data_IF_268117211090
#
_entry.id   IF_268117211090
#
_cell.length_a   1.000
_cell.length_b   1.000
_cell.length_c   1.000
_cell.angle_alpha   90.00
_cell.angle_beta   90.00
_cell.angle_gamma   90.00
#
_symmetry.space_group_name_H-M   'P 1'
#
loop_
_entity.id
_entity.type
_entity.pdbx_description
1 polymer ?
#
# COMPACT_ATOMS: atom_id res chain seq x y z
N UNK A 1 15.11 2.15 -0.52
CA UNK A 1 13.62 2.09 0.51
C UNK A 1 13.73 0.59 1.18
N UNK A 2 13.87 -0.25 2.22
CA UNK A 2 14.05 -1.43 2.69
C UNK A 2 12.19 -2.50 2.90
N UNK A 3 12.64 -3.22 2.02
CA UNK A 3 10.98 -4.25 2.03
C UNK A 3 11.38 -4.92 3.14
N UNK A 4 10.70 -5.09 4.28
CA UNK A 4 10.46 -6.31 5.16
C UNK A 4 9.29 -7.68 5.23
N UNK A 5 10.01 -8.88 4.52
CA UNK A 5 8.58 -9.35 5.14
C UNK A 5 9.10 -10.42 5.92
N UNK A 6 7.70 -10.69 6.90
CA UNK A 6 7.68 -11.61 8.48
C UNK A 6 7.01 -12.50 7.87
N UNK A 7 7.54 -13.60 7.68
CA UNK A 7 7.26 -15.32 7.95
C UNK A 7 7.24 -16.43 9.20
N UNK A 8 6.96 -16.76 9.45
CA UNK A 8 6.28 -17.68 10.60
C UNK A 8 6.17 -19.04 10.20
N UNK A 9 6.84 -19.87 10.45
CA UNK A 9 6.39 -21.54 10.21
C UNK A 9 5.92 -21.98 11.89
N UNK A 10 4.84 -22.39 10.84
CA UNK A 10 3.68 -23.10 12.36
C UNK A 10 4.53 -24.06 12.75
N UNK A 11 4.85 -25.30 11.98
CA UNK A 11 5.16 -26.52 12.34
C UNK A 11 6.51 -26.42 13.25
N UNK A 12 7.73 -25.21 12.64
CA UNK A 12 8.99 -25.42 13.82
C UNK A 12 8.72 -24.50 14.72
N UNK A 13 7.60 -23.26 14.58
CA UNK A 13 7.81 -22.38 15.72
C UNK A 13 8.86 -21.68 15.42
N UNK A 14 9.61 -21.34 14.65
CA UNK A 14 10.04 -20.26 14.26
C UNK A 14 9.95 -19.02 13.89
N UNK A 15 10.54 -18.05 13.04
CA UNK A 15 10.04 -17.06 12.40
C UNK A 15 11.34 -16.10 11.99
N UNK A 16 11.01 -16.32 10.35
CA UNK A 16 11.96 -15.91 9.38
C UNK A 16 12.15 -14.18 9.22
N UNK A 17 12.93 -13.54 9.00
CA UNK A 17 12.59 -12.31 8.39
C UNK A 17 13.51 -12.00 7.17
N UNK A 18 12.83 -11.84 5.69
CA UNK A 18 13.50 -11.21 4.81
C UNK A 18 13.48 -10.02 4.40
N UNK A 19 14.45 -9.46 4.16
CA UNK A 19 15.32 -8.21 4.06
C UNK A 19 15.54 -8.01 3.16
N UNK A 20 14.85 -7.02 1.86
CA UNK A 20 15.28 -6.76 0.63
C UNK A 20 15.42 -5.29 0.12
N UNK A 21 16.42 -5.15 -0.02
CA UNK A 21 17.22 -3.61 -0.31
C UNK A 21 16.65 -2.79 -1.75
N UNK A 22 15.80 -2.00 -2.02
CA UNK A 22 15.46 -1.62 -3.24
C UNK A 22 16.01 0.63 -3.35
N UNK A 23 16.31 0.31 -4.08
CA UNK A 23 16.87 1.79 -4.64
C UNK A 23 15.96 2.64 -5.12
N UNK A 24 15.81 4.07 -4.56
CA UNK A 24 14.96 4.79 -4.27
C UNK A 24 14.34 5.19 -6.03
N UNK A 25 15.23 5.36 -7.05
CA UNK A 25 15.40 6.08 -8.11
C UNK A 25 14.58 4.60 -9.06
N UNK A 26 14.53 3.01 -8.15
CA UNK A 26 13.57 2.12 -9.02
C UNK A 26 13.22 1.11 -7.86
N UNK A 27 11.38 1.67 -7.25
CA UNK A 27 11.84 1.24 -6.24
C UNK A 27 10.40 -0.16 -6.31
N UNK A 28 10.97 -1.31 -7.49
CA UNK A 28 10.26 -2.26 -8.08
C UNK A 28 10.28 -3.64 -7.49
N UNK A 29 9.25 -4.07 -7.08
CA UNK A 29 9.49 -5.59 -6.22
C UNK A 29 8.54 -6.57 -7.12
N UNK A 30 9.04 -7.90 -7.60
CA UNK A 30 7.80 -8.63 -7.53
C UNK A 30 6.66 -9.44 -6.70
N UNK A 31 5.35 -9.14 -6.62
CA UNK A 31 4.48 -9.28 -6.14
C UNK A 31 4.45 -10.81 -5.47
N UNK A 32 4.31 -11.45 -4.94
CA UNK A 32 3.92 -12.87 -3.67
C UNK A 32 2.63 -13.26 -3.35
N UNK A 33 1.74 -12.35 -4.09
CA UNK A 33 0.40 -12.49 -3.60
C UNK A 33 0.00 -13.61 -4.03
N UNK A 34 0.54 -14.08 -5.37
CA UNK A 34 0.35 -15.46 -6.07
C UNK A 34 0.88 -16.55 -4.94
N UNK A 35 1.62 -16.43 -4.36
CA UNK A 35 1.95 -17.79 -3.11
C UNK A 35 1.27 -17.23 -1.73
N UNK A 36 1.11 -16.30 -1.74
CA UNK A 36 -0.06 -15.76 -0.51
C UNK A 36 -1.16 -15.04 -0.43
N UNK A 37 -2.58 -15.14 -0.17
CA UNK A 37 -3.81 -14.29 -0.86
C UNK A 37 -3.72 -12.87 0.33
N UNK A 38 -2.90 -13.06 2.09
CA UNK A 38 -3.49 -12.00 2.55
C UNK A 38 -2.06 -10.72 1.94
N UNK A 39 -1.72 -11.13 1.23
CA UNK A 39 -0.07 -10.15 0.79
C UNK A 39 -0.79 -9.08 0.12
N UNK A 40 -2.20 -9.41 -0.81
CA UNK A 40 -2.59 -8.10 -1.41
C UNK A 40 -2.79 -6.98 -0.40
N UNK A 41 -3.42 -6.90 0.61
CA UNK A 41 -3.47 -5.79 1.35
C UNK A 41 -2.45 -4.73 1.93
N UNK A 42 -1.33 -6.02 2.18
CA UNK A 42 -0.14 -5.49 2.51
C UNK A 42 0.43 -4.68 1.47
N UNK A 43 0.85 -5.34 0.10
CA UNK A 43 1.47 -4.75 -0.50
C UNK A 43 0.88 -3.30 -1.52
N UNK A 44 -0.97 -3.44 -1.20
CA UNK A 44 -1.11 -2.08 -1.28
C UNK A 44 -0.91 -0.87 -0.37
N UNK A 45 -1.31 -1.44 0.63
CA UNK A 45 -0.78 -0.23 1.61
C UNK A 45 0.78 0.04 1.61
N UNK A 46 1.87 -0.44 1.29
CA UNK A 46 3.09 -0.13 0.78
C UNK A 46 3.13 0.69 -0.10
N UNK A 47 2.33 0.06 -1.41
CA UNK A 47 2.35 1.33 -2.60
C UNK A 47 1.73 2.28 -2.07
N UNK A 48 1.23 2.47 -1.19
CA UNK A 48 0.12 3.87 -0.62
C UNK A 48 1.03 4.48 0.01
N UNK A 49 1.96 3.96 0.88
CA UNK A 49 2.17 4.73 2.05
C UNK A 49 3.82 4.84 1.37
N UNK A 50 4.54 3.98 0.77
CA UNK A 50 6.07 4.42 0.56
C UNK A 50 5.95 4.39 -0.81
N UNK A 51 5.12 3.92 -2.32
CA UNK A 51 5.44 4.20 -3.89
C UNK A 51 5.69 2.89 -4.17
N UNK A 52 6.22 2.30 -3.38
CA UNK A 52 6.78 1.07 -3.98
C UNK A 52 5.81 0.14 -5.13
N UNK A 53 6.22 -0.24 -6.03
CA UNK A 53 5.26 -0.64 -6.63
C UNK A 53 5.82 -2.41 -7.14
N UNK A 54 4.53 -2.93 -6.95
CA UNK A 54 4.44 -4.62 -7.12
C UNK A 54 4.41 -5.12 -8.56
N UNK A 55 5.07 -5.85 -9.36
CA UNK A 55 5.37 -6.25 -10.37
C UNK A 55 4.08 -7.40 -10.28
N UNK A 56 3.12 -7.55 -10.71
CA UNK A 56 2.47 -8.67 -11.08
C UNK A 56 1.24 -8.77 -10.16
N UNK A 57 1.07 -7.89 -9.20
CA UNK A 57 -0.32 -7.53 -8.49
C UNK A 57 -1.30 -7.40 -9.48
N UNK A 58 -2.34 -8.09 -8.70
CA UNK A 58 -3.82 -7.93 -9.92
C UNK A 58 -4.54 -7.16 -9.30
N UNK A 59 -4.24 -5.94 -8.62
CA UNK A 59 -4.90 -4.82 -8.38
C UNK A 59 -4.47 -4.03 -7.42
N UNK A 60 -3.01 -2.73 -7.69
CA UNK A 60 -2.28 -2.10 -6.77
C UNK A 60 -3.13 -0.79 -7.19
N UNK A 61 -4.26 -0.70 -6.15
CA UNK A 61 -4.36 0.76 -6.26
C UNK A 61 -4.60 1.14 -4.03
N UNK A 62 -4.57 2.24 -4.38
CA UNK A 62 -4.46 2.60 -2.83
C UNK A 62 -5.54 2.79 -2.09
N UNK A 63 -5.79 2.71 -0.54
CA UNK A 63 -5.97 1.87 -0.12
C UNK A 63 -6.37 2.85 1.64
N UNK A 64 -5.44 3.85 1.61
CA UNK A 64 -5.47 4.50 3.25
C UNK A 64 -5.98 5.28 2.99
N UNK A 65 -5.25 6.02 1.96
CA UNK A 65 -5.32 7.60 1.52
C UNK A 65 -6.39 8.03 0.03
N UNK A 66 -7.30 8.89 0.60
CA UNK A 66 -8.29 9.19 -0.37
C UNK A 66 -7.65 9.40 -1.66
N UNK A 67 -8.57 9.55 -2.70
CA UNK A 67 -8.19 9.38 -4.14
C UNK A 67 -7.05 10.59 -4.91
N UNK A 68 -7.43 11.74 -4.32
CA UNK A 68 -6.67 13.02 -4.49
C UNK A 68 -5.54 13.03 -4.05
N UNK A 69 -5.16 12.33 -3.25
CA UNK A 69 -3.85 12.32 -2.11
C UNK A 69 -2.65 12.82 -3.14
N UNK A 70 -2.00 13.80 -2.73
CA UNK A 70 -0.67 14.29 -3.21
C UNK A 70 0.78 13.26 -2.86
N UNK A 71 1.53 12.22 -3.16
CA UNK A 71 2.74 12.02 -2.38
C UNK A 71 2.35 10.58 -1.81
N UNK A 72 3.25 10.13 -0.95
CA UNK A 72 3.61 9.10 -0.20
C UNK A 72 3.59 9.58 1.05
N UNK A 73 3.13 9.50 2.08
CA UNK A 73 3.08 9.92 3.45
C UNK A 73 4.41 9.34 4.45
N UNK A 74 4.54 8.45 4.28
CA UNK A 74 5.88 7.85 5.11
C UNK A 74 7.08 7.43 4.44
N UNK A 75 7.12 8.20 3.19
CA UNK A 75 8.56 8.66 2.79
C UNK A 75 9.29 9.97 3.55
N UNK A 76 10.39 9.74 3.99
CA UNK A 76 11.50 10.81 4.16
C UNK A 76 11.75 12.29 4.24
N UNK A 77 11.52 12.08 2.35
CA UNK A 77 10.85 13.31 2.09
C UNK A 77 9.63 14.19 2.00
N UNK A 78 9.15 13.21 2.62
CA UNK A 78 7.57 14.15 2.79
C UNK A 78 7.51 15.28 3.41
N UNK A 79 7.18 16.46 3.16
CA UNK A 79 6.65 17.32 4.22
C UNK A 79 5.60 17.44 4.85
N UNK A 80 5.78 16.73 6.27
CA UNK A 80 4.58 16.80 6.84
C UNK A 80 4.07 18.09 7.40
N UNK A 81 4.02 19.49 7.43
CA UNK A 81 3.64 20.63 7.36
C UNK A 81 2.67 20.84 5.68
N UNK A 82 2.83 19.93 4.84
CA UNK A 82 2.20 20.72 3.85
C UNK A 82 0.69 19.98 3.84
N UNK A 83 -0.03 21.12 3.43
CA UNK A 83 -1.47 21.18 2.93
C UNK A 83 -1.98 20.17 2.02
N UNK A 84 -2.86 19.03 2.68
CA UNK A 84 -3.27 18.39 0.98
C UNK A 84 -4.49 19.27 0.74
N UNK A 85 -4.76 18.59 -0.88
CA UNK A 85 -5.47 19.57 -1.37
C UNK A 85 -7.24 19.20 -0.88
N UNK A 86 -7.70 20.10 -0.58
CA UNK A 86 -9.01 20.02 0.14
C UNK A 86 -10.32 19.39 -1.17
N UNK A 87 -10.96 18.36 -0.90
CA UNK A 87 -11.36 17.39 -1.82
C UNK A 87 -13.10 18.55 -1.66
N UNK A 88 -13.52 19.14 -3.04
CA UNK A 88 -14.75 19.32 -3.46
C UNK A 88 -15.67 18.01 -2.57
N UNK A 89 -16.86 18.87 -1.92
CA UNK A 89 -17.93 17.86 -1.56
C UNK A 89 -18.51 17.38 -2.88
N UNK A 90 -18.50 16.33 -3.31
CA UNK A 90 -19.35 16.05 -4.54
C UNK A 90 -20.97 15.92 -3.56
N UNK A 91 -21.49 16.37 -5.20
CA UNK A 91 -22.95 16.36 -4.49
C UNK A 91 -23.64 14.99 -4.22
N UNK A 92 -24.87 15.37 -3.35
CA UNK A 92 -25.19 13.83 -2.56
C UNK A 92 -25.74 12.64 -4.04
N UNK A 93 -26.16 12.69 -5.17
CA UNK A 93 -25.99 11.90 -6.17
C UNK A 93 -24.96 10.78 -6.28
N UNK A 94 -23.72 11.52 -6.32
CA UNK A 94 -22.58 11.20 -6.87
C UNK A 94 -21.80 10.85 -5.04
N UNK A 95 -22.48 10.65 -4.06
CA UNK A 95 -21.83 10.32 -2.91
C UNK A 95 -21.69 8.50 -3.13
N UNK A 96 -20.81 7.87 -2.75
CA UNK A 96 -21.04 6.74 -2.55
C UNK A 96 -21.56 6.00 -1.67
N UNK A 97 -22.85 5.86 -1.96
CA UNK A 97 -23.84 5.08 -1.34
C UNK A 97 -23.42 4.00 -0.71
N UNK A 98 -22.93 4.26 0.26
CA UNK A 98 -22.67 2.42 1.57
C UNK A 98 -23.67 1.58 1.24
N UNK A 99 -23.98 1.05 0.23
CA UNK A 99 -25.28 0.34 0.16
C UNK A 99 -24.94 -1.00 1.37
N UNK A 100 -25.93 -0.88 2.42
CA UNK A 100 -26.15 -2.04 2.88
C UNK A 100 -27.25 -2.89 1.83
N UNK A 101 -26.72 -3.72 0.94
CA UNK A 101 -27.44 -4.98 0.38
C UNK A 101 -27.98 -5.78 1.64
N UNK A 102 -29.30 -5.83 1.44
CA UNK A 102 -30.22 -6.41 2.27
C UNK A 102 -30.21 -7.96 1.37
#
# INVERSE_FOLDING_TARGET
FEMVYHFKSLTHARRLRLKVRLAEDDCKIASIHHLWKAVDWYERECFDMFGIVFEGHPDLRRILMYDEFEGHPLRKDYPIDKQQPLMELKEVAERHVYGRHA
#
